data_IF_533155885182
#
_entry.id   IF_533155885182
#
_cell.length_a   1.000
_cell.length_b   1.000
_cell.length_c   1.000
_cell.angle_alpha   90.00
_cell.angle_beta   90.00
_cell.angle_gamma   90.00
#
_symmetry.space_group_name_H-M   'P 1'
#
loop_
_entity.id
_entity.type
_entity.pdbx_description
1 polymer ?
#
# COMPACT_ATOMS: atom_id res chain seq x y z
N UNK A 1 -18.93 -1.57 -7.36
CA UNK A 1 -17.72 -1.55 -6.32
C UNK A 1 -18.25 -0.26 -5.66
N UNK A 2 -18.11 -0.25 -4.31
CA UNK A 2 -17.58 1.30 -3.66
C UNK A 2 -15.90 2.07 -3.79
N UNK A 3 -15.41 3.00 -3.66
CA UNK A 3 -14.41 2.94 -3.28
C UNK A 3 -14.24 2.96 -1.77
N UNK A 4 -14.51 2.51 -0.71
CA UNK A 4 -15.01 1.93 0.35
C UNK A 4 -14.40 0.08 0.56
N UNK A 5 -14.95 0.03 -0.94
CA UNK A 5 -14.18 -1.76 -1.09
C UNK A 5 -12.81 -1.69 -1.45
N UNK A 6 -12.48 -0.75 -2.19
CA UNK A 6 -11.39 -0.43 -3.02
C UNK A 6 -10.41 -0.65 -1.88
N UNK A 7 -10.56 0.39 -0.64
CA UNK A 7 -9.89 0.94 0.67
C UNK A 7 -9.86 0.09 1.85
N UNK A 8 -11.00 -0.70 1.97
CA UNK A 8 -10.51 -2.32 2.88
C UNK A 8 -9.80 -2.96 2.29
N UNK A 9 -9.57 -3.09 0.80
CA UNK A 9 -8.54 -4.10 -0.08
C UNK A 9 -7.01 -3.56 0.48
N UNK A 10 -6.95 -2.42 -0.35
CA UNK A 10 -5.81 -2.04 0.24
C UNK A 10 -5.48 -2.04 1.79
N UNK A 11 -6.57 -1.56 2.63
CA UNK A 11 -5.95 -1.58 4.26
C UNK A 11 -5.10 -3.24 4.56
N UNK A 12 -6.00 -4.00 3.65
CA UNK A 12 -5.79 -5.49 4.10
C UNK A 12 -3.90 -5.75 3.93
N UNK A 13 -3.97 -5.22 2.34
CA UNK A 13 -2.30 -5.26 2.01
C UNK A 13 -1.56 -4.56 2.82
N UNK A 14 -2.27 -3.24 3.01
CA UNK A 14 -0.93 -2.55 3.96
C UNK A 14 -0.67 -2.98 5.10
N UNK A 15 -1.88 -3.76 5.97
CA UNK A 15 -1.42 -4.47 7.47
C UNK A 15 -0.52 -5.60 7.17
N UNK A 16 -0.76 -6.38 5.92
CA UNK A 16 0.31 -7.42 5.87
C UNK A 16 1.91 -6.90 5.50
N UNK A 17 1.63 -5.86 4.83
CA UNK A 17 3.02 -5.60 4.70
C UNK A 17 3.58 -4.45 6.12
N UNK A 18 2.85 -4.59 7.18
CA UNK A 18 3.43 -3.73 8.42
C UNK A 18 3.76 -4.58 8.97
N UNK A 19 3.17 -6.06 9.12
CA UNK A 19 2.99 -6.88 9.98
C UNK A 19 3.92 -7.81 9.54
N UNK A 20 4.89 -7.43 8.08
CA UNK A 20 5.87 -8.10 7.62
C UNK A 20 7.42 -7.64 7.67
N UNK A 21 7.44 -6.43 7.67
CA UNK A 21 7.94 -5.15 7.70
C UNK A 21 8.28 -5.09 9.50
N UNK A 22 7.23 -5.19 10.39
CA UNK A 22 7.82 -5.72 11.87
C UNK A 22 8.78 -6.74 12.49
N UNK A 23 8.57 -7.61 11.10
CA UNK A 23 9.43 -9.18 11.40
C UNK A 23 10.79 -8.81 10.94
N UNK A 24 11.04 -7.68 10.05
CA UNK A 24 12.21 -7.29 9.75
C UNK A 24 13.25 -7.06 10.78
N UNK A 25 14.69 -7.70 10.73
CA UNK A 25 15.21 -6.85 11.98
C UNK A 25 15.95 -5.42 11.29
N UNK A 26 15.90 -4.49 12.55
CA UNK A 26 16.23 -2.90 12.14
C UNK A 26 17.31 -2.42 11.50
N UNK A 27 18.04 -3.68 11.48
CA UNK A 27 19.94 -3.47 11.12
C UNK A 27 19.77 -3.33 9.82
N UNK A 28 18.73 -3.52 8.85
CA UNK A 28 18.72 -3.52 7.68
C UNK A 28 18.80 -2.48 6.45
N UNK A 29 20.15 -1.56 6.33
CA UNK A 29 20.76 -1.38 5.63
C UNK A 29 20.30 -1.25 3.88
N UNK A 30 18.84 -1.58 3.37
CA UNK A 30 18.79 -2.27 1.86
C UNK A 30 18.52 -1.75 0.71
N UNK A 31 19.75 -0.92 0.47
CA UNK A 31 19.09 0.01 -0.85
C UNK A 31 19.70 -1.43 -1.63
N UNK A 32 19.81 -2.30 -1.22
CA UNK A 32 20.34 -3.55 -2.21
C UNK A 32 20.08 -4.73 -1.49
N UNK A 33 19.89 -5.19 -0.92
CA UNK A 33 19.82 -6.51 -0.30
C UNK A 33 18.12 -7.48 -0.43
N UNK A 34 17.76 -8.67 -1.51
CA UNK A 34 16.57 -9.05 -0.70
C UNK A 34 16.63 -9.26 0.56
N UNK A 35 15.67 -8.80 1.24
CA UNK A 35 15.55 -9.07 2.75
C UNK A 35 15.49 -10.59 2.61
N UNK A 36 16.66 -11.53 2.75
CA UNK A 36 16.28 -13.26 2.61
C UNK A 36 15.40 -13.64 3.79
N UNK A 37 14.91 -13.08 4.34
CA UNK A 37 13.25 -13.00 5.11
C UNK A 37 12.45 -13.34 4.09
N UNK A 38 11.58 -14.34 4.00
CA UNK A 38 10.80 -14.29 3.06
C UNK A 38 9.19 -14.33 3.65
N UNK A 39 8.29 -13.89 3.15
CA UNK A 39 7.13 -13.73 4.18
C UNK A 39 6.45 -15.31 4.51
N UNK A 40 5.65 -15.44 4.96
CA UNK A 40 4.96 -16.34 5.28
C UNK A 40 3.99 -16.63 4.05
N UNK A 41 4.21 -18.42 4.13
CA UNK A 41 3.39 -18.60 3.00
C UNK A 41 2.15 -18.04 3.12
N UNK A 42 1.33 -18.47 4.03
CA UNK A 42 0.20 -17.69 4.86
C UNK A 42 0.05 -16.08 4.63
N UNK A 43 0.59 -15.46 4.22
CA UNK A 43 0.27 -13.94 4.27
C UNK A 43 0.70 -13.95 2.63
N UNK A 44 1.46 -14.79 1.87
CA UNK A 44 1.04 -14.60 0.66
C UNK A 44 0.07 -14.94 -0.29
N UNK A 45 -0.61 -15.72 0.13
CA UNK A 45 -1.89 -16.51 0.00
C UNK A 45 -2.88 -15.40 0.06
N UNK A 46 -3.15 -15.13 1.95
CA UNK A 46 -4.15 -13.39 2.02
C UNK A 46 -4.08 -12.43 0.90
N UNK A 47 -2.87 -12.34 0.64
CA UNK A 47 -2.31 -11.18 0.05
C UNK A 47 -3.00 -11.28 -1.65
N UNK A 48 -2.78 -12.43 -1.79
CA UNK A 48 -3.43 -13.37 -3.55
C UNK A 48 -4.52 -12.98 -3.60
N UNK A 49 -5.43 -13.69 -2.14
CA UNK A 49 -6.83 -13.54 -2.81
C UNK A 49 -7.15 -12.14 -2.57
N UNK A 50 -6.82 -11.20 -1.59
CA UNK A 50 -7.18 -9.79 -1.63
C UNK A 50 -7.21 -9.23 -3.00
N UNK A 51 -6.03 -9.60 -3.74
CA UNK A 51 -5.90 -9.14 -5.07
C UNK A 51 -6.02 -9.41 -5.92
N UNK A 52 -6.73 -10.86 -6.05
CA UNK A 52 -8.02 -11.55 -7.29
C UNK A 52 -9.32 -11.07 -6.77
N UNK A 53 -9.68 -11.05 -5.66
CA UNK A 53 -11.07 -10.52 -5.09
C UNK A 53 -11.20 -9.12 -5.72
N UNK A 54 -9.99 -8.27 -5.20
CA UNK A 54 -9.82 -7.11 -5.90
C UNK A 54 -10.05 -6.70 -7.57
N UNK A 55 -9.16 -7.76 -8.25
CA UNK A 55 -9.93 -8.46 -9.56
C UNK A 55 -10.63 -7.93 -10.15
N UNK A 56 -11.33 -9.13 -9.32
CA UNK A 56 -12.68 -10.10 -9.95
C UNK A 56 -13.67 -8.34 -9.72
N UNK A 57 -13.66 -7.72 -8.65
CA UNK A 57 -14.67 -6.94 -8.32
C UNK A 57 -14.25 -5.48 -8.78
N UNK A 58 -12.95 -5.33 -9.49
CA UNK A 58 -12.95 -3.79 -10.51
C UNK A 58 -12.99 -4.02 -11.48
N UNK A 59 -13.17 -5.34 -11.97
CA UNK A 59 -13.39 -5.57 -13.32
C UNK A 59 -14.67 -4.41 -13.96
N UNK A 60 -14.61 -3.63 -14.96
CA UNK A 60 -15.40 -2.72 -15.43
C UNK A 60 -15.72 -1.70 -15.03
N UNK A 61 -14.63 -1.46 -13.87
CA UNK A 61 -14.95 -0.25 -13.08
C UNK A 61 -13.89 0.38 -13.52
N UNK A 62 -13.64 2.15 -13.54
CA UNK A 62 -12.25 3.01 -12.88
C UNK A 62 -11.11 2.31 -12.41
N UNK A 63 -11.22 1.46 -11.57
CA UNK A 63 -10.59 1.22 -10.41
C UNK A 63 -9.57 -0.45 -11.51
N UNK A 64 -9.95 -0.52 -12.71
CA UNK A 64 -9.20 -1.76 -13.02
C UNK A 64 -7.88 -1.34 -13.19
N UNK A 65 -7.38 0.06 -13.83
CA UNK A 65 -5.92 0.36 -13.92
C UNK A 65 -5.56 0.12 -12.47
N UNK A 66 -5.57 0.00 -11.52
CA UNK A 66 -4.88 -0.09 -9.98
C UNK A 66 -4.48 -1.70 -10.22
N UNK A 67 -5.40 -2.90 -10.82
CA UNK A 67 -4.92 -4.21 -10.37
C UNK A 67 -3.62 -4.57 -11.11
N UNK A 68 -3.03 -3.53 -11.74
CA UNK A 68 -1.68 -4.38 -12.50
C UNK A 68 -0.62 -3.82 -11.12
N UNK A 69 -0.33 -2.69 -10.55
CA UNK A 69 -0.07 -2.04 -9.35
C UNK A 69 0.02 -3.17 -8.40
N UNK A 70 -1.04 -3.45 -8.08
CA UNK A 70 -1.49 -4.40 -7.01
C UNK A 70 -0.86 -6.01 -7.15
N UNK A 71 -1.13 -6.56 -8.62
CA UNK A 71 0.10 -7.24 -9.06
C UNK A 71 1.69 -7.41 -8.41
N UNK A 72 1.93 -6.17 -9.52
CA UNK A 72 3.15 -6.04 -9.07
C UNK A 72 3.50 -5.99 -7.83
N UNK A 73 2.78 -5.02 -6.88
CA UNK A 73 2.99 -4.99 -4.96
C UNK A 73 3.24 -6.78 -4.81
N UNK A 74 2.39 -7.78 -4.74
CA UNK A 74 2.37 -9.03 -4.66
C UNK A 74 3.39 -9.85 -5.10
N UNK A 75 3.69 -9.83 -6.45
CA UNK A 75 5.01 -10.67 -6.92
C UNK A 75 6.44 -9.81 -6.17
N UNK A 76 6.72 -8.59 -5.69
CA UNK A 76 7.43 -8.22 -4.92
C UNK A 76 7.42 -8.54 -3.60
N UNK A 77 6.09 -8.85 -3.03
CA UNK A 77 5.81 -9.59 -1.58
C UNK A 77 6.55 -10.62 -1.90
N UNK A 78 6.13 -11.61 -2.67
CA UNK A 78 6.04 -13.38 -2.19
C UNK A 78 7.69 -12.80 -2.73
N UNK A 79 8.71 -12.34 -3.40
CA UNK A 79 9.79 -12.26 -3.80
C UNK A 79 10.89 -12.09 -2.74
N UNK A 80 9.93 -11.52 -1.56
CA UNK A 80 10.60 -10.80 -0.45
C UNK A 80 11.24 -9.76 0.11
N UNK A 81 10.98 -9.35 -1.29
CA UNK A 81 11.27 -7.25 -1.44
C UNK A 81 10.17 -6.25 -1.09
N UNK A 82 10.49 -6.24 -0.12
CA UNK A 82 9.62 -5.11 0.74
C UNK A 82 9.26 -3.87 0.22
N UNK A 83 10.73 -3.18 -0.27
CA UNK A 83 10.28 -2.28 -1.05
C UNK A 83 9.74 -2.29 -2.79
N UNK A 84 10.06 -3.03 -2.94
CA UNK A 84 8.88 -3.66 -4.27
C UNK A 84 7.38 -3.57 -4.01
N UNK A 85 7.28 -4.03 -3.01
CA UNK A 85 5.53 -4.22 -2.50
C UNK A 85 5.02 -2.93 -2.28
N UNK A 86 5.54 -1.94 -1.68
CA UNK A 86 5.46 -0.41 -0.90
C UNK A 86 5.12 0.28 -2.17
N UNK A 87 6.05 0.32 -3.17
CA UNK A 87 5.97 1.33 -3.58
C UNK A 87 5.07 1.28 -5.09
N UNK A 88 4.73 0.33 -5.46
CA UNK A 88 2.97 0.06 -6.40
C UNK A 88 1.85 0.22 -5.16
N UNK A 89 1.82 0.09 -4.13
CA UNK A 89 0.72 0.15 -3.65
C UNK A 89 0.73 2.03 -2.95
N UNK A 90 1.86 2.21 -3.09
CA UNK A 90 1.82 4.00 -3.02
C UNK A 90 1.17 4.50 -4.54
N UNK A 91 1.85 4.28 -5.65
CA UNK A 91 1.00 4.28 -7.03
C UNK A 91 0.08 4.33 -7.00
N UNK A 92 -0.47 3.07 -6.50
CA UNK A 92 -2.45 2.85 -6.47
C UNK A 92 -3.19 4.20 -5.46
N UNK A 93 -2.60 4.33 -4.29
CA UNK A 93 -2.80 5.95 -3.40
C UNK A 93 -2.88 7.31 -4.27
N UNK A 94 -1.67 7.29 -5.26
CA UNK A 94 -1.63 8.52 -5.99
C UNK A 94 -2.89 8.30 -6.83
N UNK A 95 -2.91 7.26 -6.97
CA UNK A 95 -3.71 6.94 -8.66
C UNK A 95 -5.10 7.47 -7.94
N UNK A 96 -5.34 6.48 -7.01
CA UNK A 96 -6.50 7.25 -6.15
C UNK A 96 -6.70 8.77 -6.19
N UNK A 97 -6.19 9.35 -5.62
CA UNK A 97 -6.05 10.55 -5.00
C UNK A 97 -6.45 11.68 -6.59
N UNK A 98 -5.57 11.24 -7.88
CA UNK A 98 -5.55 11.53 -9.32
C UNK A 98 -7.01 11.33 -9.58
N UNK A 99 -7.72 10.24 -9.34
CA UNK A 99 -9.19 9.94 -10.17
C UNK A 99 -10.23 10.46 -9.05
N UNK A 100 -9.72 10.89 -7.83
CA UNK A 100 -10.77 11.69 -6.63
C UNK A 100 -10.50 13.38 -7.61
N UNK A 101 -9.39 13.80 -7.91
CA UNK A 101 -9.34 15.25 -8.26
C UNK A 101 -10.11 15.52 -9.47
N UNK A 102 -10.08 14.52 -10.23
CA UNK A 102 -10.62 14.08 -11.52
C UNK A 102 -12.10 14.24 -11.81
N UNK A 103 -12.88 13.99 -10.05
CA UNK A 103 -14.17 13.33 -10.27
C UNK A 103 -14.73 12.24 -10.61
N UNK A 104 -13.69 11.09 -10.85
CA UNK A 104 -13.87 10.12 -11.94
C UNK A 104 -14.54 9.07 -10.70
N UNK A 105 -14.30 9.68 -9.47
CA UNK A 105 -14.63 8.62 -8.39
C UNK A 105 -15.32 9.10 -7.54
N UNK A 106 -16.48 8.87 -6.53
CA UNK A 106 -16.96 9.56 -5.03
C UNK A 106 -16.00 9.20 -4.15
N UNK A 107 -15.21 10.13 -3.57
CA UNK A 107 -14.48 9.37 -2.37
C UNK A 107 -15.01 10.77 -1.30
N UNK A 108 -15.56 9.73 0.25
CA UNK A 108 -16.21 10.18 0.94
C UNK A 108 -15.42 11.01 2.32
N UNK A 109 -15.30 11.73 3.53
CA UNK A 109 -13.97 12.21 4.40
C UNK A 109 -13.53 11.11 4.48
N UNK A 110 -14.13 10.16 5.51
CA UNK A 110 -13.70 8.80 5.63
C UNK A 110 -12.88 8.26 5.21
N UNK A 111 -12.88 8.05 3.76
CA UNK A 111 -12.47 7.48 2.51
C UNK A 111 -10.73 8.09 2.52
N UNK A 112 -11.08 9.66 2.39
CA UNK A 112 -9.93 10.34 2.88
C UNK A 112 -8.93 10.68 3.86
N UNK A 113 -9.55 10.23 4.97
CA UNK A 113 -8.63 10.17 5.90
C UNK A 113 -8.16 9.00 5.93
N UNK A 114 -8.70 7.52 5.52
CA UNK A 114 -8.56 6.56 5.54
C UNK A 114 -6.99 6.34 4.42
N UNK A 115 -7.30 7.19 3.07
CA UNK A 115 -5.99 7.35 1.93
C UNK A 115 -5.43 7.65 2.91
N UNK A 116 -4.97 9.06 3.78
CA UNK A 116 -3.79 9.44 4.21
C UNK A 116 -2.85 8.19 5.28
N UNK A 117 -4.08 7.80 5.95
CA UNK A 117 -3.66 6.64 6.85
C UNK A 117 -2.74 5.61 6.28
N UNK A 118 -3.16 4.76 5.08
CA UNK A 118 -2.61 4.13 4.88
C UNK A 118 -1.51 4.61 4.23
N UNK A 119 -1.35 5.68 3.26
CA UNK A 119 -0.04 6.23 2.61
C UNK A 119 1.20 6.46 3.37
N UNK A 120 0.74 7.34 4.87
CA UNK A 120 1.66 7.70 6.11
C UNK A 120 2.18 6.07 6.74
N UNK A 121 1.10 5.03 6.84
CA UNK A 121 1.46 3.60 7.48
C UNK A 121 2.74 3.20 6.47
N UNK A 122 2.55 3.46 4.88
CA UNK A 122 3.48 2.62 3.81
C UNK A 122 4.86 3.29 3.82
N UNK A 123 4.63 4.89 4.17
CA UNK A 123 5.54 5.84 3.88
C UNK A 123 6.80 4.87 6.08
N UNK A 124 6.31 5.23 6.82
CA UNK A 124 6.84 4.66 7.56
C UNK A 124 7.63 3.09 7.62
N UNK A 125 7.25 2.44 6.47
CA UNK A 125 7.64 1.31 6.65
C UNK A 125 8.91 1.38 5.01
N UNK A 126 9.09 2.71 4.61
CA UNK A 126 10.31 3.12 3.92
C UNK A 126 11.14 3.47 4.45
N UNK A 127 12.72 2.88 4.38
CA UNK A 127 13.46 3.38 5.01
C UNK A 127 14.14 4.57 4.64
N UNK A 128 14.44 5.81 4.96
CA UNK A 128 15.07 7.60 4.74
C UNK A 128 13.74 8.05 4.68
N UNK A 129 12.32 7.96 4.89
CA UNK A 129 11.55 8.75 5.33
C UNK A 129 11.65 9.29 6.71
N UNK A 130 12.61 9.53 7.14
CA UNK A 130 12.81 10.13 8.46
C UNK A 130 11.92 11.35 8.55
N UNK A 131 10.99 11.38 9.32
CA UNK A 131 9.97 12.94 9.28
C UNK A 131 10.86 14.19 9.80
N UNK A 132 11.33 14.57 8.98
CA UNK A 132 11.80 16.31 9.60
C UNK A 132 10.63 17.07 9.15
N UNK A 133 9.48 17.32 9.26
CA UNK A 133 8.30 17.33 9.71
C UNK A 133 7.71 17.40 11.05
N UNK A 134 8.04 17.35 11.82
CA UNK A 134 8.12 18.08 13.72
C UNK A 134 8.64 18.78 13.64
N UNK A 135 8.23 20.45 13.36
CA UNK A 135 9.21 21.47 13.61
C UNK A 135 8.98 22.64 12.44
N UNK A 136 7.80 22.69 12.08
CA UNK A 136 7.83 24.36 12.08
C UNK A 136 6.74 24.90 12.45
N UNK A 137 6.56 25.39 13.60
CA UNK A 137 6.04 26.25 14.35
C UNK A 137 4.72 26.89 13.75
N UNK A 138 3.76 26.21 14.24
CA UNK A 138 2.59 26.70 14.46
C UNK A 138 2.12 27.35 16.40
N UNK A 139 3.06 28.53 16.38
CA UNK A 139 3.11 28.74 18.28
C UNK A 139 3.26 30.50 18.26
N UNK A 140 2.64 31.17 18.48
CA UNK A 140 2.84 32.40 18.79
C UNK A 140 3.33 33.67 17.33
#
# INVERSE_FOLDING_TARGET
>A
MQTADVLDAIGGLTSQLKSYASKLPPVVHLAAVPTGVKPKPEAVDDYEEIVTRFRQQTAGTPYKGLTESLIESLEAFEAGKLLGSVQPLLAVLDHLERMQRDKEIEVGRIDEKRLAEYRAALHKILPGNKPELDGAGRGM
#
